data_IF_827138607526
#
_entry.id   IF_827138607526
#
_cell.length_a   1.000
_cell.length_b   1.000
_cell.length_c   1.000
_cell.angle_alpha   90.00
_cell.angle_beta   90.00
_cell.angle_gamma   90.00
#
_symmetry.space_group_name_H-M   'P 1'
#
loop_
_entity.id
_entity.type
_entity.pdbx_description
1 polymer ?
#
# COMPACT_ATOMS: atom_id res chain seq x y z
N UNK A 1 -4.32 -6.37 0.64
CA UNK A 1 -5.50 -5.71 1.34
C UNK A 1 -5.19 -4.26 0.41
N UNK A 2 -6.17 -3.44 -0.10
CA UNK A 2 -6.21 -2.04 -1.25
C UNK A 2 -7.14 -1.19 -0.88
N UNK A 3 -7.01 0.18 -1.13
CA UNK A 3 -8.01 0.81 -1.38
C UNK A 3 -7.72 1.50 -2.24
N UNK A 4 -8.34 1.97 -3.52
CA UNK A 4 -8.73 2.34 -4.32
C UNK A 4 -9.36 3.81 -5.03
N UNK A 5 -8.77 4.90 -4.89
CA UNK A 5 -9.50 5.97 -4.98
C UNK A 5 -9.48 6.86 -6.67
N UNK A 6 -10.74 7.06 -7.22
CA UNK A 6 -10.88 8.02 -8.59
C UNK A 6 -11.22 9.29 -7.99
N UNK A 7 -11.26 10.63 -8.41
CA UNK A 7 -11.55 11.62 -7.64
C UNK A 7 -12.21 11.85 -6.49
N UNK A 8 -11.72 11.55 -5.99
CA UNK A 8 -11.53 10.95 -4.11
C UNK A 8 -12.85 10.13 -3.74
N UNK A 9 -13.36 9.25 -5.10
CA UNK A 9 -14.45 8.14 -4.80
C UNK A 9 -13.88 6.96 -4.58
N UNK A 10 -14.00 6.12 -4.06
CA UNK A 10 -13.96 4.95 -3.53
C UNK A 10 -13.87 3.76 -4.65
N UNK A 11 -13.46 3.44 -5.09
CA UNK A 11 -13.32 2.07 -6.22
C UNK A 11 -13.26 0.96 -5.07
N UNK A 12 -14.62 -0.01 -4.72
CA UNK A 12 -14.76 -0.70 -4.23
C UNK A 12 -14.27 -2.12 -4.48
N UNK A 13 -13.85 -2.66 -3.60
CA UNK A 13 -13.28 -4.01 -2.97
C UNK A 13 -12.26 -4.91 -4.18
N UNK A 14 -11.08 -3.79 -4.42
CA UNK A 14 -9.80 -3.73 -5.40
C UNK A 14 -8.81 -4.83 -4.39
N UNK A 15 -8.44 -5.77 -4.64
CA UNK A 15 -7.20 -6.44 -3.96
C UNK A 15 -6.01 -6.86 -4.42
N UNK A 16 -5.77 -5.67 -4.97
CA UNK A 16 -4.47 -5.57 -5.53
C UNK A 16 -3.03 -6.18 -5.18
N UNK A 17 -3.31 -6.94 -3.90
CA UNK A 17 -2.36 -7.81 -3.48
C UNK A 17 -2.04 -8.61 -4.09
N UNK A 18 -3.03 -9.92 -4.23
CA UNK A 18 -3.04 -10.74 -5.33
C UNK A 18 -2.83 -10.37 -6.56
N UNK A 19 -2.46 -9.13 -7.29
CA UNK A 19 -1.63 -9.39 -8.47
C UNK A 19 -0.47 -9.64 -8.41
N UNK A 20 -0.04 -10.54 -10.28
CA UNK A 20 0.99 -11.53 -9.96
C UNK A 20 2.07 -10.12 -10.68
N UNK A 21 3.06 -9.83 -9.71
CA UNK A 21 4.09 -9.15 -9.82
C UNK A 21 5.31 -10.01 -10.20
N UNK A 22 6.44 -10.00 -10.90
CA UNK A 22 7.46 -10.58 -11.10
C UNK A 22 7.30 -12.64 -10.69
N UNK A 23 6.39 -12.53 -11.33
CA UNK A 23 5.68 -14.09 -11.07
C UNK A 23 5.17 -14.75 -9.54
N UNK A 24 5.06 -13.79 -9.37
CA UNK A 24 4.59 -14.10 -7.46
C UNK A 24 3.24 -12.95 -7.33
N UNK A 25 2.56 -13.52 -6.46
CA UNK A 25 1.56 -12.11 -5.76
C UNK A 25 2.44 -11.18 -5.00
N UNK A 26 1.88 -10.21 -5.29
CA UNK A 26 2.26 -8.84 -4.87
C UNK A 26 2.57 -8.74 -3.05
N UNK A 27 1.84 -9.27 -2.80
CA UNK A 27 1.73 -9.27 -1.32
C UNK A 27 2.61 -10.54 -0.76
N UNK A 28 2.83 -11.69 -1.26
CA UNK A 28 4.21 -12.66 -0.82
C UNK A 28 5.16 -11.86 -1.36
N UNK A 29 5.85 -11.08 -2.24
CA UNK A 29 6.64 -9.69 -2.54
C UNK A 29 6.82 -9.14 -0.86
N UNK A 30 5.94 -8.25 -0.67
CA UNK A 30 6.27 -6.82 -0.02
C UNK A 30 5.54 -6.46 1.10
N UNK A 31 4.78 -7.50 1.86
CA UNK A 31 3.84 -7.88 2.40
C UNK A 31 5.04 -7.81 3.77
N UNK A 32 4.89 -6.64 4.84
CA UNK A 32 5.27 -6.80 6.03
C UNK A 32 5.74 -7.57 6.61
N UNK A 33 5.02 -8.82 6.32
CA UNK A 33 4.85 -10.09 7.36
C UNK A 33 6.34 -11.05 6.89
N UNK A 34 6.25 -10.31 5.27
CA UNK A 34 7.20 -11.57 4.59
C UNK A 34 8.72 -10.36 5.33
N UNK A 35 8.46 -9.51 5.08
CA UNK A 35 10.17 -8.91 6.19
C UNK A 35 10.35 -9.33 6.95
N UNK A 36 9.31 -9.67 8.13
CA UNK A 36 9.79 -10.42 9.54
C UNK A 36 9.62 -12.06 9.46
N UNK A 37 8.98 -12.51 8.72
CA UNK A 37 9.39 -14.10 8.78
C UNK A 37 10.16 -14.44 8.14
N UNK A 38 10.90 -13.45 7.19
CA UNK A 38 12.46 -14.17 6.64
C UNK A 38 13.83 -12.82 6.88
N UNK A 39 13.57 -12.25 7.59
CA UNK A 39 14.68 -11.51 8.32
C UNK A 39 14.97 -10.36 7.60
N UNK A 40 14.61 -9.64 6.59
CA UNK A 40 14.98 -8.96 5.01
C UNK A 40 15.65 -7.49 5.98
N UNK A 41 16.54 -7.50 5.62
CA UNK A 41 16.82 -6.20 5.78
C UNK A 41 16.30 -4.95 5.19
N UNK A 42 16.17 -4.06 5.31
CA UNK A 42 14.85 -2.91 5.11
C UNK A 42 15.51 -2.69 3.36
N UNK A 43 16.73 -2.54 2.69
CA UNK A 43 17.24 -2.16 1.55
C UNK A 43 16.59 -3.29 0.39
N UNK A 44 16.98 -4.64 1.18
CA UNK A 44 16.30 -5.78 0.32
C UNK A 44 14.64 -5.85 0.12
N UNK A 45 13.95 -5.35 1.31
CA UNK A 45 12.71 -5.29 1.13
C UNK A 45 11.86 -4.43 0.64
N UNK A 46 12.48 -3.23 0.60
CA UNK A 46 12.70 -1.83 -0.50
C UNK A 46 12.58 -2.45 -1.32
N UNK A 47 13.69 -3.09 -1.78
CA UNK A 47 13.60 -3.43 -3.50
C UNK A 47 12.67 -4.19 -3.85
N UNK A 48 11.77 -5.02 -3.09
CA UNK A 48 10.66 -5.96 -3.52
C UNK A 48 9.49 -4.93 -3.63
N UNK A 49 9.25 -4.17 -2.88
CA UNK A 49 8.33 -2.73 -2.50
C UNK A 49 7.66 -2.19 -3.79
N UNK A 50 9.67 -1.60 -4.03
CA UNK A 50 9.70 -0.89 -5.32
C UNK A 50 8.95 -1.58 -6.89
N UNK A 51 9.67 -2.82 -6.83
CA UNK A 51 8.87 -3.83 -7.73
C UNK A 51 6.81 -3.66 -8.00
N UNK A 52 6.70 -4.00 -6.59
CA UNK A 52 5.55 -3.59 -6.86
C UNK A 52 4.90 -2.26 -7.06
N UNK A 53 5.28 -1.79 -6.46
CA UNK A 53 4.40 -0.61 -6.47
C UNK A 53 4.76 0.36 -8.07
N UNK A 54 6.11 -0.50 -8.78
CA UNK A 54 6.56 0.29 -9.66
C UNK A 54 5.23 -0.42 -11.37
N UNK A 55 5.12 -1.52 -10.57
CA UNK A 55 3.43 -2.20 -11.77
C UNK A 55 2.97 -1.76 -11.49
N UNK A 56 2.40 -0.95 -9.73
CA UNK A 56 0.84 -0.14 -9.99
C UNK A 56 1.15 1.24 -10.66
N UNK A 57 2.40 2.05 -10.45
CA UNK A 57 2.42 3.35 -11.04
C UNK A 57 2.05 3.21 -12.82
N UNK A 58 2.75 2.23 -13.33
CA UNK A 58 2.52 1.36 -14.93
C UNK A 58 1.29 1.59 -15.54
N UNK A 59 0.31 1.08 -14.49
CA UNK A 59 -0.65 0.47 -14.61
C UNK A 59 -2.03 1.32 -14.11
N UNK A 60 -2.04 2.19 -13.07
CA UNK A 60 -2.69 3.31 -12.45
C UNK A 60 -2.21 4.67 -13.03
N UNK A 61 -0.89 5.29 -12.98
CA UNK A 61 -0.23 6.58 -12.94
C UNK A 61 -1.39 7.11 -11.54
N UNK A 62 -0.94 6.59 -10.58
CA UNK A 62 -1.61 7.39 -9.52
C UNK A 62 -0.97 9.11 -9.34
N UNK A 63 -1.96 9.69 -8.65
CA UNK A 63 -0.67 11.12 -7.75
C UNK A 63 -0.23 10.88 -6.62
N UNK A 64 -0.81 9.71 -6.18
CA UNK A 64 0.16 9.65 -4.70
C UNK A 64 -0.05 8.06 -4.68
N UNK A 65 0.63 7.40 -3.80
CA UNK A 65 0.74 6.08 -2.58
C UNK A 65 0.33 6.19 -1.60
N UNK A 66 -0.26 6.36 -0.55
CA UNK A 66 -0.45 6.08 0.58
C UNK A 66 -0.36 4.55 1.14
N UNK A 67 0.98 4.67 2.04
CA UNK A 67 1.75 3.09 1.99
C UNK A 67 1.06 2.96 4.06
N UNK A 68 0.17 1.97 4.36
CA UNK A 68 -1.08 1.92 5.42
C UNK A 68 0.24 0.66 6.15
N UNK A 69 -0.48 0.04 7.56
CA UNK A 69 -0.48 -1.43 7.78
C UNK A 69 0.66 -0.88 9.00
N UNK A 70 1.23 -1.70 10.22
CA UNK A 70 2.29 -2.24 10.95
C UNK A 70 3.37 -1.17 10.12
N UNK A 71 3.91 -1.68 9.31
CA UNK A 71 5.26 -1.13 8.29
C UNK A 71 5.48 0.60 8.21
N UNK A 72 4.19 1.22 7.96
CA UNK A 72 4.19 2.91 7.96
C UNK A 72 4.37 3.63 9.33
N UNK A 73 4.98 2.99 10.33
CA UNK A 73 5.20 3.57 11.49
C UNK A 73 7.01 3.82 11.75
N UNK A 74 7.74 2.66 10.55
CA UNK A 74 8.62 2.29 10.32
C UNK A 74 9.05 3.31 8.66
N UNK A 75 8.76 3.96 8.13
CA UNK A 75 8.66 4.80 7.29
C UNK A 75 10.21 4.88 6.98
N UNK A 76 10.49 5.70 8.01
CA UNK A 76 12.06 6.83 7.74
C UNK A 76 13.06 5.52 7.30
N UNK A 77 12.86 3.98 7.79
CA UNK A 77 13.94 3.32 7.03
C UNK A 77 13.93 2.43 5.65
N UNK A 78 12.56 2.68 5.22
CA UNK A 78 12.50 2.20 4.02
C UNK A 78 11.67 3.14 2.94
N UNK A 79 11.43 4.57 3.26
CA UNK A 79 10.37 5.68 2.44
C UNK A 79 11.57 6.08 1.43
N UNK A 80 13.06 6.07 2.30
CA UNK A 80 14.08 6.51 1.17
C UNK A 80 14.57 5.90 0.29
N UNK A 81 14.39 4.68 0.71
CA UNK A 81 15.13 3.94 -0.60
C UNK A 81 14.05 3.66 -1.64
N UNK A 82 13.07 3.83 -2.26
CA UNK A 82 12.07 3.81 -2.49
C UNK A 82 12.43 4.69 -4.03
N UNK A 83 12.45 4.07 -5.31
CA UNK A 83 12.87 4.94 -6.32
C UNK A 83 11.70 5.10 -7.45
N UNK A 84 10.31 6.30 -6.89
CA UNK A 84 9.52 5.69 -7.78
C UNK A 84 8.88 7.47 -8.17
N UNK A 85 8.60 7.51 -9.30
CA UNK A 85 7.81 8.73 -9.59
C UNK A 85 6.67 9.52 -9.06
N UNK A 86 5.97 8.38 -8.46
CA UNK A 86 4.58 8.80 -8.03
C UNK A 86 5.08 9.36 -6.31
N UNK A 87 4.50 10.18 -5.91
CA UNK A 87 4.85 10.44 -4.17
C UNK A 87 4.23 9.45 -3.39
N UNK A 88 5.14 9.18 -2.65
CA UNK A 88 4.55 8.22 -1.21
C UNK A 88 4.51 8.80 -0.22
N UNK A 89 3.27 8.53 0.13
CA UNK A 89 3.19 9.17 2.20
C UNK A 89 2.94 7.63 3.11
N UNK A 90 3.28 8.08 4.21
CA UNK A 90 2.90 7.14 5.19
C UNK A 90 1.94 7.42 5.80
N UNK A 91 0.51 6.35 5.91
CA UNK A 91 -0.66 6.77 6.45
C UNK A 91 -0.75 6.84 7.92
N UNK A 92 -1.18 8.38 8.00
CA UNK A 92 -1.11 8.75 9.57
C UNK A 92 -1.87 8.46 10.49
N UNK A 93 -3.16 7.91 9.68
CA UNK A 93 -3.89 7.32 10.79
C UNK A 93 -3.80 5.90 11.22
N UNK A 94 -2.75 4.88 10.52
CA UNK A 94 -2.12 3.88 10.65
C UNK A 94 -3.10 2.60 10.84
N UNK A 95 -3.11 1.96 11.88
CA UNK A 95 -3.98 0.84 12.43
C UNK A 95 -5.27 1.62 12.64
N UNK A 96 -5.71 2.86 12.57
CA UNK A 96 -6.85 3.62 13.50
C UNK A 96 -7.66 3.74 11.65
N UNK A 97 -7.04 4.22 10.60
CA UNK A 97 -7.68 4.30 9.41
C UNK A 97 -8.93 3.47 8.98
N UNK A 98 -8.80 2.41 8.99
CA UNK A 98 -10.26 1.23 8.96
C UNK A 98 -11.50 1.67 9.86
N UNK A 99 -10.68 1.80 11.03
CA UNK A 99 -12.40 2.39 12.21
C UNK A 99 -12.71 3.62 11.88
N UNK A 100 -11.80 4.70 11.30
CA UNK A 100 -12.22 6.03 10.72
C UNK A 100 -13.23 5.80 9.42
N UNK A 101 -12.84 5.22 8.73
CA UNK A 101 -12.88 4.82 7.30
C UNK A 101 -14.78 3.90 7.42
N UNK A 102 -14.60 3.62 8.31
CA UNK A 102 -16.08 2.90 8.56
C UNK A 102 -17.23 3.82 8.71
N UNK A 103 -16.66 4.39 9.62
CA UNK A 103 -17.56 5.96 10.61
C UNK A 103 -17.58 6.70 9.65
N UNK A 104 -16.69 7.33 8.84
CA UNK A 104 -17.00 7.87 7.50
C UNK A 104 -18.53 7.40 6.32
N UNK A 105 -17.72 6.39 5.87
CA UNK A 105 -18.94 5.87 5.31
C UNK A 105 -20.12 5.48 5.72
N UNK A 106 -20.64 5.49 6.95
CA UNK A 106 -21.63 5.33 7.67
C UNK A 106 -22.19 6.41 7.15
N UNK A 107 -21.70 7.42 8.20
CA UNK A 107 -22.37 9.22 7.51
C UNK A 107 -22.36 9.70 6.10
N UNK A 108 -21.82 9.06 5.48
CA UNK A 108 -22.03 9.34 4.32
C UNK A 108 -23.20 8.38 3.42
N UNK A 109 -23.76 7.64 4.39
CA UNK A 109 -24.52 6.38 3.75
C UNK A 109 -24.23 5.66 2.53
N UNK A 110 -22.71 5.10 2.28
CA UNK A 110 -22.71 4.36 1.50
C UNK A 110 -22.73 2.95 2.15
N UNK A 111 -23.90 2.29 1.30
CA UNK A 111 -24.26 1.03 1.90
C UNK A 111 -23.90 -0.05 0.91
N UNK A 112 -23.54 -1.20 1.37
CA UNK A 112 -23.06 -2.46 0.79
C UNK A 112 -23.66 -3.03 -0.50
#
# INVERSE_FOLDING_TARGET
>A
GSAFLVDGQLFPNTELGHMIVDGEEAEHLAAAAVKENEDLSWKKWANDLNKVLSEYEKLFSPSVFIIGGGISRKHEKWLPLLELDTDIVPAELRNRAGIVGAAMAVNQHLTP
#
